data_IF_544068838264
#
_entry.id   IF_544068838264
#
_cell.length_a   1.000
_cell.length_b   1.000
_cell.length_c   1.000
_cell.angle_alpha   90.00
_cell.angle_beta   90.00
_cell.angle_gamma   90.00
#
_symmetry.space_group_name_H-M   'P 1'
#
loop_
_entity.id
_entity.type
_entity.pdbx_description
1 polymer ?
#
# COMPACT_ATOMS: atom_id res chain seq x y z
N UNK A 1 -14.18 1.28 -1.37
CA UNK A 1 -14.63 2.36 -0.52
C UNK A 1 -14.27 3.52 -0.96
N UNK A 2 -15.45 4.41 -1.06
CA UNK A 2 -15.04 5.64 -1.30
C UNK A 2 -14.29 6.59 -0.33
N UNK A 3 -13.08 6.91 -0.20
CA UNK A 3 -12.70 7.79 0.49
C UNK A 3 -13.13 9.61 -0.19
N UNK A 4 -13.99 10.09 0.65
CA UNK A 4 -14.84 11.21 0.77
C UNK A 4 -14.30 12.23 0.74
N UNK A 5 -12.89 12.21 1.04
CA UNK A 5 -12.34 13.64 0.91
C UNK A 5 -11.05 13.65 0.47
N UNK A 6 -10.65 12.57 -0.12
CA UNK A 6 -9.40 12.83 -1.16
C UNK A 6 -9.80 12.96 -2.62
N UNK A 7 -9.45 13.99 -3.12
CA UNK A 7 -9.34 14.20 -4.46
C UNK A 7 -7.87 13.64 -5.19
N UNK A 8 -8.39 12.65 -5.96
CA UNK A 8 -7.91 11.41 -6.86
C UNK A 8 -7.72 12.32 -8.17
N UNK A 9 -8.08 13.17 -8.81
CA UNK A 9 -7.58 13.47 -9.79
C UNK A 9 -6.03 14.28 -9.89
N UNK A 10 -6.63 15.40 -8.63
CA UNK A 10 -4.45 15.89 -8.47
C UNK A 10 -3.68 15.07 -7.77
N UNK A 11 -4.48 13.67 -7.13
CA UNK A 11 -3.69 12.77 -6.62
C UNK A 11 -2.74 12.09 -8.01
N UNK A 12 -3.28 11.59 -8.90
CA UNK A 12 -2.73 11.21 -10.22
C UNK A 12 -2.60 12.30 -10.85
N UNK A 13 -2.02 13.18 -10.66
CA UNK A 13 -0.82 14.06 -11.19
C UNK A 13 0.79 13.99 -10.35
N UNK A 14 0.25 13.56 -9.24
CA UNK A 14 1.71 13.20 -8.66
C UNK A 14 1.93 11.46 -8.30
N UNK A 15 1.98 10.56 -9.47
CA UNK A 15 2.05 9.22 -9.47
C UNK A 15 2.99 8.53 -8.37
N UNK A 16 3.18 9.05 -7.81
CA UNK A 16 4.08 8.19 -6.75
C UNK A 16 3.29 8.62 -5.70
N UNK A 17 3.43 9.32 -5.30
CA UNK A 17 2.22 9.67 -4.14
C UNK A 17 0.88 8.99 -4.21
N UNK A 18 0.16 9.17 -5.32
CA UNK A 18 -0.74 7.94 -5.83
C UNK A 18 -0.53 6.85 -5.24
N UNK A 19 0.69 6.26 -5.76
CA UNK A 19 1.08 4.93 -5.67
C UNK A 19 1.12 4.44 -4.12
N UNK A 20 1.60 5.17 -3.12
CA UNK A 20 1.90 5.03 -1.84
C UNK A 20 0.54 5.39 -1.14
N UNK A 21 -0.44 5.97 -1.61
CA UNK A 21 -1.83 6.17 -0.99
C UNK A 21 -2.60 4.87 -1.58
N UNK A 22 -2.27 4.43 -2.73
CA UNK A 22 -3.61 3.40 -3.41
C UNK A 22 -2.72 1.88 -2.55
N UNK A 23 -1.82 1.66 -1.78
CA UNK A 23 -0.97 0.93 -1.64
C UNK A 23 -1.37 0.68 -0.45
N UNK A 24 -1.43 2.14 0.62
CA UNK A 24 -1.86 2.07 1.87
C UNK A 24 -3.85 1.55 2.12
N UNK A 25 -4.06 2.00 0.59
CA UNK A 25 -5.92 1.86 1.29
C UNK A 25 -5.92 0.43 0.61
N UNK A 26 -5.24 -0.25 0.20
CA UNK A 26 -5.18 -1.38 -0.16
C UNK A 26 -4.92 -2.83 0.60
N UNK A 27 -4.03 -2.23 2.03
CA UNK A 27 -3.45 -2.56 3.22
C UNK A 27 -4.38 -3.18 3.98
N UNK A 28 -5.07 -1.84 4.40
CA UNK A 28 -6.12 -0.80 5.54
C UNK A 28 -7.20 -1.63 5.66
N UNK A 29 -7.89 -1.45 4.14
CA UNK A 29 -9.16 -1.35 4.24
C UNK A 29 -9.50 -2.60 3.51
N UNK A 30 -8.62 -3.51 3.01
CA UNK A 30 -9.47 -4.21 2.03
C UNK A 30 -8.58 -4.71 0.49
N UNK A 31 -8.31 -5.81 -0.17
CA UNK A 31 -7.94 -6.00 -1.47
C UNK A 31 -9.00 -5.66 -2.46
N UNK A 32 -10.47 -6.05 -2.10
CA UNK A 32 -11.19 -6.10 -2.93
C UNK A 32 -11.21 -6.83 -4.42
N UNK A 33 -10.69 -7.54 -4.71
CA UNK A 33 -10.18 -8.74 -5.35
C UNK A 33 -8.61 -8.18 -6.26
N UNK A 34 -8.37 -7.32 -5.92
CA UNK A 34 -6.89 -7.07 -6.63
C UNK A 34 -5.42 -7.15 -5.68
N UNK A 35 -4.34 -7.61 -5.97
CA UNK A 35 -3.34 -8.07 -5.47
C UNK A 35 -2.35 -7.01 -5.69
N UNK A 36 -1.33 -6.84 -4.25
CA UNK A 36 -0.30 -6.24 -3.83
C UNK A 36 0.62 -7.23 -4.75
N UNK A 37 1.41 -5.61 -5.59
CA UNK A 37 2.64 -5.16 -6.32
C UNK A 37 3.77 -5.84 -5.45
N UNK A 38 4.25 -7.00 -5.35
CA UNK A 38 5.40 -7.35 -4.10
C UNK A 38 6.72 -5.96 -4.83
N UNK A 39 7.25 -5.50 -5.68
CA UNK A 39 8.21 -4.73 -5.89
C UNK A 39 7.68 -3.30 -5.38
N UNK A 40 6.55 -2.72 -5.86
CA UNK A 40 5.81 -1.54 -5.52
C UNK A 40 6.21 -1.17 -3.78
N UNK A 41 5.38 -2.34 -3.28
CA UNK A 41 5.35 -2.77 -1.32
C UNK A 41 6.70 -2.71 -1.06
N UNK A 42 7.76 -3.00 -2.05
CA UNK A 42 8.99 -2.89 -1.70
C UNK A 42 9.87 -1.57 -1.44
N UNK A 43 9.42 -1.06 -2.71
CA UNK A 43 10.12 -0.35 -2.97
C UNK A 43 9.60 1.24 -2.24
N UNK A 44 8.45 1.31 -1.59
CA UNK A 44 7.83 2.46 -0.80
C UNK A 44 7.69 1.88 0.48
N UNK A 45 8.29 0.91 1.48
CA UNK A 45 8.01 0.57 2.11
C UNK A 45 8.43 1.38 3.36
N UNK A 46 9.25 2.19 3.18
CA UNK A 46 9.59 2.72 4.18
C UNK A 46 8.26 4.38 4.66
N UNK A 47 8.49 4.44 3.03
CA UNK A 47 6.93 5.70 2.90
C UNK A 47 5.17 5.55 3.51
N UNK A 48 5.36 3.93 4.00
CA UNK A 48 3.88 3.04 4.04
C UNK A 48 3.47 3.30 5.58
N UNK A 49 1.95 4.43 5.47
CA UNK A 49 1.42 4.33 6.58
C UNK A 49 0.50 3.44 7.06
N UNK A 50 0.48 2.02 7.24
CA UNK A 50 -0.01 1.06 7.32
C UNK A 50 -0.33 0.58 8.98
N UNK A 51 -1.53 -0.12 9.72
CA UNK A 51 -2.15 -0.40 10.93
C UNK A 51 -0.28 -1.33 10.85
N UNK A 52 0.05 -1.49 12.33
CA UNK A 52 1.14 -2.35 12.48
C UNK A 52 0.97 -3.88 12.32
N UNK A 53 -0.18 -3.89 12.70
CA UNK A 53 -0.16 -5.79 12.67
C UNK A 53 -0.15 -6.18 11.24
N UNK A 54 -0.74 -5.48 10.19
CA UNK A 54 -0.66 -5.52 8.81
C UNK A 54 1.27 -5.37 8.44
N UNK A 55 1.40 -4.46 8.54
CA UNK A 55 3.04 -3.96 8.35
C UNK A 55 3.74 -5.34 9.36
N UNK A 56 3.78 -6.08 10.19
CA UNK A 56 4.37 -6.97 11.16
C UNK A 56 4.15 -7.92 9.94
N UNK A 57 2.93 -8.39 9.76
CA UNK A 57 2.79 -9.58 8.91
C UNK A 57 3.90 -9.58 7.37
N UNK A 58 3.28 -8.15 6.97
CA UNK A 58 3.81 -7.70 5.44
C UNK A 58 5.00 -7.88 5.45
N UNK A 59 5.97 -7.65 6.51
CA UNK A 59 7.33 -7.98 6.58
C UNK A 59 7.92 -9.18 6.65
N UNK A 60 7.22 -9.83 7.74
CA UNK A 60 7.43 -11.13 8.14
C UNK A 60 7.43 -12.15 6.09
N UNK A 61 5.87 -11.87 5.28
CA UNK A 61 6.28 -12.64 3.70
C UNK A 61 7.45 -12.26 3.36
N UNK A 62 7.54 -10.18 3.30
CA UNK A 62 8.54 -9.98 2.12
C UNK A 62 9.70 -9.96 2.54
N UNK A 63 10.42 -10.53 3.61
CA UNK A 63 11.47 -11.00 4.27
C UNK A 63 11.91 -12.20 4.49
N UNK A 64 10.84 -12.80 5.31
CA UNK A 64 10.94 -14.50 5.52
C UNK A 64 11.39 -15.52 4.13
N UNK A 65 10.76 -15.32 3.12
CA UNK A 65 11.16 -16.16 2.52
C UNK A 65 12.58 -16.40 1.63
N UNK A 66 13.70 -15.58 2.19
CA UNK A 66 14.64 -16.36 2.07
C UNK A 66 15.34 -17.33 2.47
N UNK A 67 14.73 -18.16 1.98
CA UNK A 67 15.90 -19.88 2.42
C UNK A 67 15.70 -20.72 1.28
#
# INVERSE_FOLDING_TARGET
MYNWSVDTTELKKHPEQYTIWRLEQLINYGLDGEKLKKNLLRKYWSKLRIDPHYKKYLSFLLWSNQS
#
